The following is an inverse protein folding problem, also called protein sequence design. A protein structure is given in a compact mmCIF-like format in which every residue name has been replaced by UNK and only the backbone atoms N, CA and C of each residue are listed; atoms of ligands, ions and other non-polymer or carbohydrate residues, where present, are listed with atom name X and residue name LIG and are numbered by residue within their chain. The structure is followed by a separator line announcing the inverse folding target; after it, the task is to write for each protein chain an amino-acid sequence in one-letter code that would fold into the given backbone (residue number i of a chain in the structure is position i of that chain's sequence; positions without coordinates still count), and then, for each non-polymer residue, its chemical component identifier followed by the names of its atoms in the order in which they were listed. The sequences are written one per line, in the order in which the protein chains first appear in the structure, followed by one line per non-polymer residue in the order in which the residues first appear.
data_IF_708578063609
#
_entry.id   IF_708578063609
#
_cell.length_a   1.000
_cell.length_b   1.000
_cell.length_c   1.000
_cell.angle_alpha   90.00
_cell.angle_beta   90.00
_cell.angle_gamma   90.00
#
_symmetry.space_group_name_H-M   'P 1'
#
loop_
_entity.id
_entity.type
_entity.pdbx_description
1 polymer ?
#
# COMPACT_ATOMS: atom_id res chain seq x y z
N UNK A 1 -23.57 15.89 19.19
CA UNK A 1 -23.28 15.69 17.92
C UNK A 1 -21.87 15.26 17.59
N UNK A 2 -21.67 13.85 17.19
CA UNK A 2 -22.51 12.38 16.69
C UNK A 2 -22.65 11.34 17.86
N UNK A 3 -23.45 10.75 17.65
CA UNK A 3 -23.73 9.22 17.78
C UNK A 3 -24.76 8.22 16.84
N UNK A 4 -24.26 7.18 16.82
CA UNK A 4 -24.98 6.08 16.50
C UNK A 4 -24.90 6.23 14.77
N UNK A 5 -24.46 5.30 14.04
CA UNK A 5 -24.92 3.77 13.70
C UNK A 5 -23.49 2.77 13.52
N UNK A 6 -23.76 1.83 14.18
CA UNK A 6 -23.67 0.40 13.98
C UNK A 6 -24.28 -0.39 13.22
N UNK A 7 -23.85 -1.22 12.72
CA UNK A 7 -24.11 -2.55 11.80
C UNK A 7 -23.82 -2.37 10.35
N UNK A 8 -23.29 -3.36 9.41
CA UNK A 8 -22.92 -4.63 9.65
C UNK A 8 -24.06 -5.41 8.29
N UNK A 9 -22.94 -6.38 7.50
CA UNK A 9 -23.49 -7.18 6.34
C UNK A 9 -23.60 -6.80 5.00
N UNK A 10 -22.69 -7.00 3.75
CA UNK A 10 -23.37 -7.97 2.68
C UNK A 10 -24.49 -7.79 2.33
N UNK A 11 -24.62 -7.52 0.98
CA UNK A 11 -25.27 -8.49 -0.20
C UNK A 11 -25.10 -8.24 -1.53
N UNK A 12 -24.64 -9.23 -1.83
CA UNK A 12 -24.35 -10.16 -3.66
C UNK A 12 -26.46 -10.24 -4.12
N UNK A 13 -26.02 -9.70 -4.92
CA UNK A 13 -27.48 -10.47 -5.90
C UNK A 13 -27.17 -10.50 -7.32
N UNK A 14 -27.00 -12.29 -7.37
CA UNK A 14 -28.44 -13.08 -7.77
C UNK A 14 -28.65 -13.09 -8.93
N UNK A 15 -28.57 -14.37 -10.06
CA UNK A 15 -29.75 -14.95 -10.86
C UNK A 15 -28.88 -16.40 -10.89
N UNK A 16 -29.18 -17.80 -10.62
CA UNK A 16 -30.78 -17.71 -10.67
C UNK A 16 -30.63 -19.68 -9.74
N UNK A 17 -32.00 -19.87 -9.14
CA UNK A 17 -32.83 -21.01 -9.05
C UNK A 17 -32.15 -22.19 -9.32
N UNK A 18 -31.54 -23.42 -8.44
CA UNK A 18 -32.32 -23.89 -7.73
C UNK A 18 -33.34 -24.76 -8.16
N UNK A 19 -32.99 -26.28 -7.79
CA UNK A 19 -34.19 -27.42 -7.75
C UNK A 19 -33.12 -28.95 -7.65
N UNK A 20 -32.59 -29.28 -6.11
CA UNK A 20 -32.60 -30.36 -5.90
C UNK A 20 -33.33 -31.68 -6.00
N UNK A 21 -32.99 -32.80 -6.56
CA UNK A 21 -33.56 -33.75 -5.97
C UNK A 21 -33.51 -35.33 -7.45
N UNK A 22 -32.98 -36.19 -7.01
CA UNK A 22 -32.59 -37.34 -7.58
C UNK A 22 -32.81 -37.88 -9.16
N UNK A 23 -31.95 -38.97 -9.43
CA UNK A 23 -31.90 -39.71 -10.39
C UNK A 23 -31.87 -39.57 -10.88
N UNK A 24 -31.08 -39.97 -12.67
CA UNK A 24 -30.77 -41.45 -13.07
C UNK A 24 -29.57 -41.71 -13.12
N UNK A 25 -28.94 -43.06 -13.01
CA UNK A 25 -27.74 -43.69 -13.35
C UNK A 25 -27.65 -43.58 -15.09
N UNK A 26 -26.23 -43.15 -15.69
CA UNK A 26 -25.65 -43.89 -16.60
C UNK A 26 -25.12 -42.75 -17.88
N UNK A 27 -24.15 -43.63 -18.29
CA UNK A 27 -23.14 -43.39 -19.24
C UNK A 27 -23.58 -41.59 -19.65
N UNK A 28 -21.95 -41.42 -19.97
CA UNK A 28 -21.20 -40.77 -20.73
C UNK A 28 -19.55 -40.73 -20.48
N UNK A 29 -18.95 -41.67 -20.17
CA UNK A 29 -17.08 -41.74 -20.69
C UNK A 29 -16.55 -40.62 -20.10
N UNK A 30 -16.01 -40.27 -19.01
CA UNK A 30 -14.95 -39.28 -18.77
C UNK A 30 -13.10 -40.31 -19.52
N UNK A 31 -13.18 -39.77 -20.39
CA UNK A 31 -10.88 -39.89 -20.70
C UNK A 31 -10.35 -39.73 -20.04
N UNK A 32 -9.76 -40.49 -18.86
CA UNK A 32 -8.77 -40.64 -18.01
C UNK A 32 -7.43 -39.31 -18.84
N UNK A 33 -7.46 -38.07 -17.92
CA UNK A 33 -6.30 -37.49 -18.28
C UNK A 33 -4.93 -38.61 -18.21
N UNK A 34 -4.48 -39.22 -19.54
CA UNK A 34 -3.05 -39.39 -19.79
C UNK A 34 -2.00 -38.50 -19.40
N UNK A 35 -1.99 -38.96 -17.75
CA UNK A 35 -0.55 -39.67 -17.38
C UNK A 35 -0.12 -40.34 -17.59
N UNK A 36 0.63 -40.18 -19.25
CA UNK A 36 2.00 -41.02 -19.89
C UNK A 36 2.75 -41.38 -19.01
N UNK A 37 2.39 -42.36 -17.77
CA UNK A 37 3.21 -43.22 -16.76
C UNK A 37 4.15 -43.75 -17.47
N UNK A 38 5.25 -43.06 -17.85
CA UNK A 38 6.37 -44.28 -18.96
C UNK A 38 6.35 -45.19 -17.64
N UNK A 39 6.42 -46.02 -18.08
CA UNK A 39 6.55 -47.51 -17.18
C UNK A 39 8.35 -47.26 -17.26
N UNK A 40 8.87 -47.12 -15.79
CA UNK A 40 10.39 -47.94 -16.01
C UNK A 40 10.20 -49.17 -17.06
N UNK A 41 11.22 -48.69 -18.01
CA UNK A 41 11.72 -49.60 -18.66
C UNK A 41 13.62 -49.48 -17.88
N UNK A 42 13.78 -50.59 -17.41
CA UNK A 42 15.01 -50.91 -17.05
C UNK A 42 16.29 -50.36 -17.86
N UNK A 43 16.57 -48.98 -16.90
CA UNK A 43 17.64 -48.60 -17.48
C UNK A 43 19.01 -49.45 -18.03
N UNK A 44 18.84 -49.79 -19.21
CA UNK A 44 20.10 -50.56 -20.18
C UNK A 44 21.02 -49.45 -20.12
N UNK A 45 21.98 -49.79 -19.63
CA UNK A 45 23.41 -49.05 -19.63
C UNK A 45 23.17 -49.03 -21.48
N UNK A 46 23.44 -48.02 -22.04
CA UNK A 46 23.68 -47.53 -23.38
C UNK A 46 24.65 -46.95 -23.40
N UNK A 47 25.06 -46.77 -22.18
CA UNK A 47 26.54 -45.91 -22.59
C UNK A 47 27.73 -47.05 -23.29
N UNK A 48 27.49 -48.25 -23.50
CA UNK A 48 28.34 -49.41 -24.32
C UNK A 48 27.97 -49.94 -25.90
N UNK A 49 27.18 -48.63 -26.25
CA UNK A 49 26.89 -49.29 -27.93
C UNK A 49 26.94 -48.37 -28.44
N UNK A 50 27.64 -46.51 -28.05
CA UNK A 50 27.96 -46.14 -29.02
C UNK A 50 29.37 -46.26 -29.78
N UNK A 51 29.53 -46.61 -31.11
CA UNK A 51 30.83 -46.59 -32.05
C UNK A 51 31.76 -45.76 -31.32
N UNK A 52 32.94 -45.89 -31.42
CA UNK A 52 34.04 -45.16 -30.95
C UNK A 52 34.48 -44.07 -31.59
N UNK A 53 33.52 -43.45 -32.86
CA UNK A 53 33.74 -42.12 -33.75
C UNK A 53 32.42 -41.23 -33.27
N UNK A 54 31.53 -41.77 -32.67
CA UNK A 54 30.79 -41.18 -32.26
C UNK A 54 30.64 -40.27 -31.36
N UNK A 55 30.92 -40.92 -30.21
CA UNK A 55 30.79 -40.22 -28.68
C UNK A 55 32.09 -38.90 -28.44
N UNK A 56 32.88 -38.61 -28.96
CA UNK A 56 33.52 -37.49 -29.25
C UNK A 56 32.96 -36.01 -29.62
N UNK A 57 31.42 -36.23 -30.30
CA UNK A 57 30.46 -35.50 -30.65
C UNK A 57 29.44 -34.55 -30.58
N UNK A 58 29.30 -35.77 -29.13
CA UNK A 58 28.03 -35.76 -28.84
C UNK A 58 28.27 -35.47 -27.16
N UNK A 59 27.75 -34.21 -26.56
CA UNK A 59 27.48 -34.08 -24.62
C UNK A 59 26.39 -35.17 -24.40
N UNK A 60 27.06 -35.99 -23.16
CA UNK A 60 25.96 -36.52 -22.93
C UNK A 60 25.05 -35.69 -21.70
N UNK A 61 23.69 -35.56 -22.14
CA UNK A 61 22.64 -34.22 -21.27
C UNK A 61 22.01 -35.30 -20.55
N UNK A 62 22.26 -35.19 -18.88
CA UNK A 62 21.61 -35.97 -17.93
C UNK A 62 19.93 -35.15 -17.90
N UNK A 63 19.10 -35.75 -17.40
CA UNK A 63 18.17 -35.02 -17.09
C UNK A 63 18.28 -33.87 -15.96
N UNK A 64 19.73 -34.05 -14.90
CA UNK A 64 19.92 -32.92 -13.97
C UNK A 64 20.50 -32.08 -15.06
N UNK A 65 21.05 -32.08 -16.14
CA UNK A 65 21.12 -30.58 -16.85
C UNK A 65 20.20 -30.40 -18.08
N UNK A 66 19.37 -30.82 -17.53
CA UNK A 66 17.96 -30.32 -18.80
C UNK A 66 17.50 -28.38 -17.93
N UNK A 67 17.65 -27.56 -18.97
CA UNK A 67 16.96 -26.31 -18.29
C UNK A 67 15.48 -26.05 -17.81
N UNK A 68 15.01 -26.23 -17.07
CA UNK A 68 14.05 -26.32 -16.21
C UNK A 68 12.99 -24.79 -16.69
N UNK A 69 11.85 -25.30 -17.66
CA UNK A 69 11.08 -24.83 -18.53
C UNK A 69 10.04 -24.13 -17.52
N UNK A 70 9.99 -22.97 -16.95
CA UNK A 70 8.76 -22.54 -16.12
C UNK A 70 8.13 -21.62 -17.01
N UNK A 71 6.48 -22.24 -16.36
CA UNK A 71 5.48 -21.50 -17.45
C UNK A 71 5.68 -20.02 -16.83
N UNK A 72 4.39 -19.36 -17.79
CA UNK A 72 4.33 -17.90 -17.91
C UNK A 72 4.41 -17.31 -16.77
N UNK A 73 3.41 -17.70 -15.68
CA UNK A 73 3.20 -17.47 -14.53
C UNK A 73 3.92 -17.81 -13.51
N UNK A 74 4.63 -18.70 -13.34
CA UNK A 74 5.73 -18.71 -12.87
C UNK A 74 7.18 -18.05 -12.72
N UNK A 75 7.71 -17.62 -14.03
CA UNK A 75 8.33 -16.99 -15.14
C UNK A 75 8.22 -15.24 -14.24
N UNK A 76 7.36 -14.62 -14.75
CA UNK A 76 6.36 -13.34 -14.01
C UNK A 76 6.98 -13.19 -12.76
N UNK A 77 6.27 -14.33 -11.96
CA UNK A 77 5.92 -14.02 -10.59
C UNK A 77 8.06 -13.94 -10.30
N UNK A 78 8.65 -15.00 -10.72
CA UNK A 78 10.32 -14.88 -10.38
C UNK A 78 10.86 -13.32 -10.60
N UNK A 79 9.96 -13.19 -11.95
CA UNK A 79 10.78 -11.48 -12.50
C UNK A 79 10.20 -10.84 -11.58
N UNK A 80 8.87 -10.80 -10.99
CA UNK A 80 8.80 -9.75 -9.96
C UNK A 80 9.48 -9.80 -8.32
N UNK A 81 9.79 -10.95 -8.61
CA UNK A 81 10.59 -11.36 -7.23
C UNK A 81 11.51 -10.95 -7.36
N UNK A 82 12.47 -11.09 -8.31
CA UNK A 82 13.72 -10.52 -8.46
C UNK A 82 14.09 -8.78 -9.06
N UNK A 83 12.76 -8.15 -9.30
CA UNK A 83 12.54 -6.64 -9.39
C UNK A 83 12.43 -6.04 -8.05
N UNK A 84 12.01 -6.64 -7.15
CA UNK A 84 11.66 -6.81 -5.41
C UNK A 84 12.91 -6.69 -4.95
N UNK A 85 13.81 -8.02 -5.18
CA UNK A 85 15.32 -7.68 -4.84
C UNK A 85 16.44 -7.02 -4.96
N UNK A 86 16.01 -6.72 -6.55
CA UNK A 86 17.50 -5.57 -7.58
C UNK A 86 17.03 -4.07 -6.75
N UNK A 87 15.49 -3.84 -6.30
CA UNK A 87 15.09 -2.75 -5.58
C UNK A 87 15.52 -2.68 -3.71
N UNK A 88 16.45 -3.66 -3.53
CA UNK A 88 17.01 -3.93 -2.14
C UNK A 88 18.06 -2.19 -1.87
N UNK A 89 17.20 -1.73 -1.30
CA UNK A 89 18.02 -0.13 -1.28
C UNK A 89 18.85 -0.63 0.19
N UNK A 90 20.00 -0.33 -0.34
CA UNK A 90 21.19 -0.69 0.98
C UNK A 90 20.66 -0.08 2.13
N UNK A 91 20.22 -0.87 2.83
CA UNK A 91 19.82 -0.55 3.99
C UNK A 91 20.71 -1.06 5.34
N UNK A 92 22.10 -0.82 5.18
CA UNK A 92 23.43 -1.31 5.51
C UNK A 92 23.24 -0.65 6.96
N UNK A 93 22.58 0.68 7.12
CA UNK A 93 22.83 1.90 8.12
C UNK A 93 21.73 2.15 9.05
N UNK A 94 20.67 1.46 8.79
CA UNK A 94 19.66 2.04 9.56
C UNK A 94 18.95 0.85 10.76
N UNK A 95 18.72 1.15 11.98
CA UNK A 95 18.15 0.36 13.14
C UNK A 95 16.97 -0.13 12.84
N UNK A 96 16.97 -1.35 12.57
CA UNK A 96 15.48 -2.12 12.31
C UNK A 96 15.11 -2.81 13.75
N UNK A 97 15.63 -2.33 14.83
CA UNK A 97 14.82 -2.43 15.97
C UNK A 97 13.27 -1.92 16.47
N UNK A 98 12.56 -2.56 16.72
CA UNK A 98 11.17 -1.77 17.34
C UNK A 98 11.33 -0.55 17.81
N UNK A 99 10.57 0.71 17.41
CA UNK A 99 10.47 1.60 18.52
C UNK A 99 10.06 1.40 19.80
N UNK A 100 10.28 2.37 21.00
CA UNK A 100 9.34 2.44 21.89
C UNK A 100 7.89 2.50 22.51
N UNK A 101 7.28 3.27 21.47
CA UNK A 101 5.62 3.32 21.61
C UNK A 101 4.90 2.89 20.35
N UNK A 102 5.77 3.05 19.40
CA UNK A 102 5.31 2.05 18.08
C UNK A 102 6.07 1.63 17.23
N UNK A 103 5.93 1.34 16.11
CA UNK A 103 6.90 0.62 14.86
C UNK A 103 8.28 1.64 14.59
N UNK A 104 8.07 2.97 14.79
CA UNK A 104 8.87 4.39 14.55
C UNK A 104 8.76 4.96 15.89
N UNK A 105 10.00 5.29 16.35
CA UNK A 105 10.38 6.57 16.50
C UNK A 105 10.53 7.72 15.92
N UNK A 106 9.92 9.16 16.07
CA UNK A 106 10.32 10.28 15.46
C UNK A 106 11.40 10.75 15.13
N UNK A 107 12.78 10.41 15.98
CA UNK A 107 14.00 10.55 15.57
C UNK A 107 14.28 9.97 14.37
N UNK A 108 13.96 8.57 14.23
CA UNK A 108 14.52 7.63 13.80
C UNK A 108 13.99 8.09 12.09
N UNK A 109 12.43 8.02 12.03
CA UNK A 109 11.81 8.69 10.59
C UNK A 109 11.82 9.74 10.44
N UNK A 110 13.23 10.98 11.27
CA UNK A 110 13.41 12.18 10.84
C UNK A 110 14.82 11.85 9.79
N UNK A 111 15.57 10.60 10.52
CA UNK A 111 16.48 10.17 10.02
C UNK A 111 16.70 9.63 8.90
N UNK A 112 15.77 8.96 8.90
CA UNK A 112 15.35 8.25 7.62
C UNK A 112 15.06 9.13 6.23
N UNK A 113 14.28 10.19 6.52
CA UNK A 113 13.60 11.38 5.63
C UNK A 113 15.02 12.48 5.17
N UNK A 114 15.83 12.81 5.97
CA UNK A 114 17.02 13.28 5.96
C UNK A 114 18.28 12.40 5.08
N UNK A 115 18.14 11.22 5.29
CA UNK A 115 19.03 10.12 3.92
C UNK A 115 18.53 10.12 2.92
N UNK A 116 17.15 10.33 2.67
CA UNK A 116 16.27 10.28 1.37
C UNK A 116 16.54 12.01 0.85
N UNK A 117 16.85 12.66 1.45
CA UNK A 117 17.11 14.40 1.39
C UNK A 117 15.50 14.60 0.63
N UNK A 118 15.01 14.24 1.86
CA UNK A 118 13.43 15.37 1.97
C UNK A 118 13.75 16.72 2.48
N UNK A 119 13.24 17.58 1.88
CA UNK A 119 13.00 19.16 2.60
C UNK A 119 12.64 19.59 2.96
N UNK A 120 12.60 20.08 4.57
CA UNK A 120 11.63 21.08 5.12
C UNK A 120 10.78 20.27 5.90
N UNK A 121 11.78 19.67 6.97
CA UNK A 121 10.99 18.55 7.71
C UNK A 121 10.80 19.58 8.94
N UNK A 122 8.95 19.23 9.16
CA UNK A 122 7.89 20.70 10.29
C UNK A 122 7.90 18.55 10.75
N UNK A 123 7.78 18.85 12.36
CA UNK A 123 7.23 17.80 13.50
C UNK A 123 6.40 18.78 14.54
N UNK A 124 5.52 18.18 14.97
CA UNK A 124 4.17 18.97 15.81
C UNK A 124 3.59 17.87 16.79
N UNK A 125 4.49 17.63 17.86
CA UNK A 125 3.18 16.80 18.87
C UNK A 125 1.91 17.01 19.17
N UNK A 126 1.17 16.03 18.82
CA UNK A 126 -0.39 16.28 18.96
C UNK A 126 -0.87 16.18 20.47
N UNK A 127 -1.47 16.99 21.22
CA UNK A 127 -2.12 16.63 22.30
C UNK A 127 -2.73 15.25 22.67
N UNK A 128 -2.68 14.22 23.42
CA UNK A 128 -3.56 12.96 23.65
C UNK A 128 -4.92 13.17 23.52
N UNK A 129 -5.53 14.65 23.79
CA UNK A 129 -6.80 14.97 23.99
C UNK A 129 -7.31 14.74 22.69
N UNK A 130 -6.78 14.89 21.26
CA UNK A 130 -7.67 14.61 19.82
C UNK A 130 -7.64 13.22 19.47
N UNK A 131 -7.46 12.05 20.61
CA UNK A 131 -7.33 11.02 19.43
C UNK A 131 -6.66 10.86 18.34
N UNK A 132 -6.01 11.33 17.39
CA UNK A 132 -5.73 11.50 16.20
C UNK A 132 -4.42 10.74 15.97
N UNK A 133 -2.96 10.81 16.50
CA UNK A 133 -2.02 10.73 16.70
C UNK A 133 -0.79 10.75 17.57
N UNK A 134 0.19 10.67 17.90
CA UNK A 134 0.94 10.87 18.94
C UNK A 134 1.91 12.58 18.42
N UNK A 135 2.69 12.62 16.73
CA UNK A 135 3.10 13.13 15.49
C UNK A 135 2.62 13.21 14.90
N UNK A 136 2.62 14.56 14.30
CA UNK A 136 2.24 15.08 12.58
C UNK A 136 3.48 15.23 12.15
N UNK A 137 4.06 14.73 11.58
CA UNK A 137 5.40 15.00 10.27
C UNK A 137 4.82 15.28 9.37
N UNK A 138 5.24 16.71 8.59
CA UNK A 138 4.70 16.98 7.22
C UNK A 138 6.33 17.20 6.76
N UNK A 139 6.21 17.15 5.30
CA UNK A 139 7.41 16.93 4.86
C UNK A 139 7.70 17.40 3.07
N UNK A 140 8.07 17.92 2.26
CA UNK A 140 8.46 18.70 1.49
C UNK A 140 9.19 17.86 0.40
N UNK A 141 8.85 17.05 -0.64
CA UNK A 141 9.69 16.70 -1.70
C UNK A 141 9.60 17.55 -2.86
N UNK A 142 11.21 17.25 -3.50
CA UNK A 142 11.07 18.10 -4.39
C UNK A 142 10.29 17.65 -6.14
N UNK A 143 9.61 16.63 -6.34
CA UNK A 143 9.07 16.30 -7.35
C UNK A 143 7.51 15.06 -7.02
N UNK A 144 6.93 15.06 -7.36
CA UNK A 144 5.82 14.18 -7.68
C UNK A 144 6.22 12.42 -7.41
N UNK A 145 7.41 12.36 -8.09
CA UNK A 145 8.57 11.06 -8.52
C UNK A 145 9.29 10.89 -7.06
N UNK A 146 9.58 12.17 -6.45
CA UNK A 146 10.47 11.71 -5.41
C UNK A 146 9.30 11.83 -4.17
N UNK A 147 8.24 12.35 -4.25
CA UNK A 147 7.23 12.27 -2.90
C UNK A 147 6.58 10.69 -3.01
N UNK A 148 6.54 10.12 -4.24
CA UNK A 148 6.04 8.50 -4.65
C UNK A 148 7.16 7.74 -3.88
N UNK A 149 8.46 7.92 -4.43
CA UNK A 149 9.95 7.31 -3.67
C UNK A 149 9.95 6.94 -2.44
N UNK A 150 10.21 8.24 -1.31
CA UNK A 150 9.67 8.78 -0.41
C UNK A 150 9.02 7.61 0.60
N UNK A 151 7.81 7.85 -0.06
CA UNK A 151 6.67 7.53 1.02
C UNK A 151 6.73 5.72 1.01
N UNK A 152 7.11 5.23 0.07
CA UNK A 152 7.29 3.86 -0.75
C UNK A 152 8.85 3.23 0.24
N UNK A 153 9.34 4.19 0.48
CA UNK A 153 10.86 3.77 0.99
C UNK A 153 10.42 3.47 2.51
N UNK A 154 9.61 4.61 3.30
CA UNK A 154 8.93 4.57 4.77
C UNK A 154 8.10 3.28 4.80
N UNK A 155 7.37 3.22 4.09
CA UNK A 155 6.77 2.22 3.99
C UNK A 155 6.46 0.57 4.00
N UNK A 156 8.15 0.21 3.00
CA UNK A 156 9.02 -0.53 3.45
C UNK A 156 9.70 -0.85 4.33
N UNK A 157 10.77 -0.10 4.81
CA UNK A 157 10.98 0.12 6.27
C UNK A 157 10.21 -0.18 7.27
N UNK A 158 8.87 0.53 7.45
CA UNK A 158 7.74 -0.50 8.52
C UNK A 158 7.21 -1.56 8.13
N UNK A 159 7.25 -2.36 6.98
CA UNK A 159 6.87 -3.66 6.72
C UNK A 159 7.99 -4.40 7.30
N UNK A 160 9.50 -4.33 7.08
CA UNK A 160 10.33 -4.44 8.05
C UNK A 160 10.29 -4.89 9.48
N UNK A 161 9.86 -3.99 9.95
CA UNK A 161 10.06 -3.85 11.53
C UNK A 161 8.66 -4.05 12.06
N UNK A 162 7.29 -4.12 11.41
CA UNK A 162 6.47 -4.40 12.00
C UNK A 162 6.08 -5.55 12.66
N UNK A 163 5.73 -6.07 13.67
CA UNK A 163 5.34 -7.31 14.32
C UNK A 163 3.60 -7.94 13.66
N UNK A 164 4.08 -8.83 13.96
CA UNK A 164 2.19 -9.76 13.41
C UNK A 164 1.14 -8.97 13.53
N UNK A 165 1.16 -8.41 15.06
CA UNK A 165 0.27 -7.76 15.84
C UNK A 165 -0.56 -6.04 14.68
N UNK A 166 0.36 -5.72 13.98
CA UNK A 166 0.39 -4.52 13.87
C UNK A 166 0.01 -4.34 12.15
N UNK A 167 -0.95 -3.30 12.21
CA UNK A 167 -1.84 -3.06 11.04
C UNK A 167 -0.47 -2.67 9.69
N UNK A 168 -0.62 -3.28 8.37
CA UNK A 168 -0.33 -2.54 7.46
C UNK A 168 -0.30 -1.33 6.94
N UNK A 169 0.68 0.13 6.88
CA UNK A 169 0.23 0.89 7.03
C UNK A 169 -0.72 0.99 5.22
N UNK A 170 -1.61 2.07 4.73
CA UNK A 170 -2.09 2.24 3.27
C UNK A 170 -1.49 3.32 3.08
N UNK A 171 -1.12 3.94 1.87
CA UNK A 171 -0.53 5.33 1.19
C UNK A 171 -1.64 5.58 0.79
N UNK A 172 -2.05 6.79 1.56
CA UNK A 172 -3.27 8.12 0.59
C UNK A 172 -2.71 8.91 -0.35
N UNK A 173 -3.48 8.76 -1.41
CA UNK A 173 -2.81 9.74 -2.45
C UNK A 173 -2.48 8.87 -3.64
N UNK A 174 -1.88 8.04 -3.19
CA UNK A 174 -1.26 7.36 -4.41
C UNK A 174 -1.36 7.34 -5.61
N UNK A 175 -1.09 8.06 -6.97
CA UNK A 175 -1.17 8.59 -7.67
C UNK A 175 -1.24 10.01 -7.71
N UNK A 176 -1.63 10.90 -6.53
CA UNK A 176 -1.49 12.28 -6.62
C UNK A 176 0.20 12.62 -6.52
N UNK A 177 -0.08 14.02 -7.58
CA UNK A 177 1.23 14.60 -7.55
C UNK A 177 1.29 15.71 -6.20
N UNK A 178 0.68 16.08 -5.58
CA UNK A 178 0.70 17.34 -5.03
C UNK A 178 0.65 17.11 -3.64
N UNK A 179 0.35 15.38 -3.17
CA UNK A 179 0.12 15.35 -1.47
C UNK A 179 -0.04 13.46 -1.39
N UNK A 180 0.73 12.97 -0.73
CA UNK A 180 0.50 11.45 -0.24
C UNK A 180 0.49 11.88 1.15
N UNK A 181 -0.37 11.01 1.78
CA UNK A 181 -0.30 10.89 3.63
C UNK A 181 0.30 9.20 3.62
N UNK A 182 0.86 9.30 5.02
CA UNK A 182 1.17 7.48 5.43
C UNK A 182 0.73 7.33 7.01
N UNK A 183 0.00 6.63 7.24
CA UNK A 183 -0.40 6.37 8.54
C UNK A 183 0.21 5.24 9.35
N UNK A 184 1.36 5.55 9.77
CA UNK A 184 2.63 4.76 10.49
C UNK A 184 2.32 4.24 11.99
N UNK A 185 0.52 4.94 12.53
CA UNK A 185 0.15 4.53 14.11
C UNK A 185 0.39 5.30 14.92
N UNK A 186 1.96 5.58 15.39
CA UNK A 186 1.80 6.53 16.10
C UNK A 186 2.10 8.63 15.33
N UNK A 187 2.66 8.23 14.33
CA UNK A 187 2.79 9.31 13.26
C UNK A 187 2.31 9.40 12.08
N UNK A 188 1.69 10.04 11.86
CA UNK A 188 0.99 10.49 10.91
C UNK A 188 2.34 11.02 9.77
N UNK A 189 2.81 10.31 8.51
CA UNK A 189 3.67 11.53 7.59
C UNK A 189 2.64 11.87 6.63
N UNK A 190 2.83 13.29 6.19
CA UNK A 190 2.10 14.02 4.94
C UNK A 190 3.41 14.65 3.98
N UNK A 191 3.73 13.87 2.92
CA UNK A 191 4.60 14.37 2.05
C UNK A 191 3.47 15.15 1.20
N UNK A 192 4.37 16.38 0.59
CA UNK A 192 3.50 17.32 -0.08
C UNK A 192 5.11 17.95 -1.20
N UNK A 193 4.06 18.01 -2.31
CA UNK A 193 5.13 19.54 -3.23
C UNK A 193 4.68 21.00 -2.56
N UNK A 194 5.80 21.29 -2.92
CA UNK A 194 6.17 22.87 -2.80
C UNK A 194 5.06 23.64 -2.31
N UNK A 195 4.56 24.20 -4.07
CA UNK A 195 3.01 24.37 -3.69
C UNK A 195 1.86 24.28 -3.14
N UNK A 196 1.30 22.80 -3.28
CA UNK A 196 0.75 22.06 -2.41
C UNK A 196 0.43 22.73 -0.64
N UNK A 197 2.16 22.31 -0.60
CA UNK A 197 1.94 22.81 1.28
C UNK A 197 1.92 24.25 1.33
N UNK A 198 2.42 25.59 0.65
CA UNK A 198 1.98 26.44 0.36
C UNK A 198 0.10 26.95 0.93
N UNK A 199 -0.57 26.11 -0.05
CA UNK A 199 -1.61 25.90 -0.42
C UNK A 199 -2.62 25.70 1.00
N UNK A 200 -2.07 24.38 1.18
CA UNK A 200 -2.69 24.28 2.30
C UNK A 200 -2.56 24.56 3.58
N UNK A 201 -1.05 24.56 3.80
CA UNK A 201 -0.97 25.60 5.15
C UNK A 201 -0.98 24.26 6.59
N UNK A 202 -1.12 23.59 6.52
CA UNK A 202 -0.87 22.43 7.96
C UNK A 202 -0.81 23.15 9.16
N UNK A 203 0.63 23.51 8.53
CA UNK A 203 1.50 23.95 9.95
C UNK A 203 1.11 24.64 10.64
N UNK A 204 0.43 25.90 10.22
CA UNK A 204 -0.11 27.20 10.90
C UNK A 204 -1.56 26.77 11.46
N UNK A 205 -2.16 25.39 10.72
CA UNK A 205 -3.88 24.96 11.83
C UNK A 205 -3.01 24.00 12.80
N UNK A 206 -2.19 23.64 12.73
CA UNK A 206 -1.57 22.44 13.85
C UNK A 206 -0.72 23.17 14.96
N UNK A 207 -0.32 24.03 14.43
CA UNK A 207 1.00 24.93 15.75
C UNK A 207 0.04 25.88 16.49
N UNK A 208 -0.84 27.02 15.61
CA UNK A 208 -1.42 27.77 16.18
C UNK A 208 -2.80 27.73 16.52
N UNK A 209 -3.49 26.97 15.59
CA UNK A 209 -5.08 26.65 15.77
C UNK A 209 -5.33 27.78 15.01
N UNK A 210 -7.09 27.41 14.88
CA UNK A 210 -8.17 27.56 13.70
C UNK A 210 -8.03 29.04 13.98
N UNK A 211 -7.90 29.62 15.12
CA UNK A 211 -8.64 31.41 15.43
C UNK A 211 -7.42 32.18 15.38
N UNK A 212 -6.26 31.49 14.90
CA UNK A 212 -5.11 32.42 14.38
C UNK A 212 -4.39 32.22 12.77
N UNK A 213 -5.62 31.53 11.93
CA UNK A 213 -5.15 31.40 10.50
C UNK A 213 -6.27 31.86 10.10
N UNK A 214 -5.22 32.77 8.93
CA UNK A 214 -5.85 34.39 8.44
C UNK A 214 -6.89 33.40 7.30
N UNK A 215 -6.40 32.44 6.65
CA UNK A 215 -6.78 31.68 5.37
C UNK A 215 -8.39 31.01 5.97
N UNK A 216 -8.30 30.15 7.28
CA UNK A 216 -9.04 29.67 7.62
C UNK A 216 -10.33 30.61 8.06
N UNK A 217 -9.67 31.78 8.90
CA UNK A 217 -10.72 32.90 9.49
C UNK A 217 -11.35 34.22 8.07
N UNK A 218 -10.85 33.55 6.62
CA UNK A 218 -11.35 34.99 5.84
C UNK A 218 -12.32 34.72 5.46
N UNK A 219 -13.40 35.45 5.38
CA UNK A 219 -14.92 35.67 5.52
C UNK A 219 -14.90 35.32 3.66
N UNK A 220 -14.75 34.00 3.33
CA UNK A 220 -15.70 33.59 2.12
C UNK A 220 -16.87 34.43 1.74
N UNK A 221 -16.85 35.73 0.59
CA UNK A 221 -18.11 36.42 0.25
C UNK A 221 -19.31 35.55 0.50
N UNK A 222 -19.66 34.20 -0.07
CA UNK A 222 -20.50 33.37 -0.20
C UNK A 222 -21.23 33.17 1.19
N UNK A 223 -20.56 33.26 2.20
CA UNK A 223 -20.71 32.36 3.32
C UNK A 223 -21.57 34.21 4.15
N UNK A 224 -20.76 35.11 3.99
CA UNK A 224 -20.93 36.23 4.63
C UNK A 224 -22.32 36.77 4.04
N UNK A 225 -22.63 36.77 3.02
CA UNK A 225 -23.77 36.90 2.07
C UNK A 225 -24.77 35.99 2.79
N UNK A 226 -24.58 34.72 3.38
CA UNK A 226 -25.77 33.73 3.43
C UNK A 226 -25.94 33.98 4.88
N UNK A 227 -24.92 34.59 5.81
CA UNK A 227 -25.50 35.23 7.23
C UNK A 227 -26.07 36.47 7.36
N UNK A 228 -25.74 36.91 6.26
CA UNK A 228 -26.78 38.56 5.96
C UNK A 228 -27.78 38.47 5.74
N UNK A 229 -28.55 37.05 4.91
CA UNK A 229 -29.49 37.00 4.45
C UNK A 229 -30.45 36.38 5.97
N UNK A 230 -29.90 35.49 6.17
CA UNK A 230 -29.96 34.63 7.51
C UNK A 230 -30.61 35.55 8.67
N UNK A 231 -29.34 36.72 9.25
CA UNK A 231 -30.26 37.45 9.79
C UNK A 231 -31.44 38.45 9.61
N UNK A 232 -31.42 38.78 8.55
CA UNK A 232 -32.19 39.30 8.04
C UNK A 232 -33.54 38.84 8.13
N UNK A 233 -33.35 37.39 7.82
CA UNK A 233 -34.37 36.11 8.18
C UNK A 233 -35.42 36.19 9.67
N UNK A 234 -34.17 36.45 10.26
CA UNK A 234 -34.18 35.92 11.62
C UNK A 234 -35.38 36.91 12.50
N UNK A 235 -35.05 38.47 11.51
CA UNK A 235 -36.22 39.51 12.31
C UNK A 235 -37.72 39.34 11.79
N UNK A 236 -37.89 38.28 10.71
CA UNK A 236 -38.92 38.44 9.76
C UNK A 236 -40.21 37.58 11.34
N UNK A 237 -40.78 38.79 11.85
CA UNK A 237 -42.08 38.04 12.91
C UNK A 237 -43.67 37.79 11.73
N UNK A 238 -44.02 36.37 11.74
CA UNK A 238 -44.80 35.94 11.04
C UNK A 238 -46.47 36.85 11.15
N UNK A 239 -46.81 37.59 10.21
CA UNK A 239 -48.01 38.43 10.31
C UNK A 239 -49.14 37.34 11.13
N UNK A 240 -49.45 37.66 12.23
CA UNK A 240 -50.65 36.43 12.59
C UNK A 240 -51.79 37.28 11.90
N UNK A 241 -52.71 36.21 11.02
CA UNK A 241 -53.90 36.33 10.58
C UNK A 241 -54.93 35.98 11.54
#
# INVERSE_FOLDING_TARGET
MFSNFKNVLQILPKTILGANKKIILNNLKILPSNHVRYKNSESKNFANELPGGISSRYEKFSEDDAPIILDVEEEQKKIDESIVEKRYVKFDEMNLERGIKGVFDIEELVEVLRKEKAEDIFVVSVPPEYQYADYLTIVTARSARHMSALTEYVLKLYKKKMGSTDRVPTIEGKGSQDWMALDIGNIILHVFEQSAREYYDLETLWSVGKEYDSKSNSDDVSIKTIKDYSSMLANLVPDEK
#
